data_IF_853195178493
#
_entry.id   IF_853195178493
#
_cell.length_a   1.000
_cell.length_b   1.000
_cell.length_c   1.000
_cell.angle_alpha   90.00
_cell.angle_beta   90.00
_cell.angle_gamma   90.00
#
_symmetry.space_group_name_H-M   'P 1'
#
loop_
_entity.id
_entity.type
_entity.pdbx_description
1 polymer ?
#
# COMPACT_ATOMS: atom_id res chain seq x y z
N UNK A 1 0.85 -23.09 -14.50
CA UNK A 1 0.88 -21.25 -15.11
C UNK A 1 2.82 -21.54 -14.92
N UNK A 2 2.70 -20.62 -15.80
CA UNK A 2 3.89 -19.39 -15.88
C UNK A 2 3.84 -17.99 -15.33
N UNK A 3 4.19 -18.14 -14.09
CA UNK A 3 4.26 -16.88 -13.03
C UNK A 3 5.60 -15.77 -12.99
N UNK A 4 5.61 -14.70 -13.37
CA UNK A 4 6.47 -13.81 -13.50
C UNK A 4 6.50 -12.87 -11.92
N UNK A 5 7.22 -12.87 -11.11
CA UNK A 5 6.99 -11.86 -10.51
C UNK A 5 8.13 -10.63 -10.86
N UNK A 6 7.87 -9.60 -10.86
CA UNK A 6 8.34 -8.32 -10.97
C UNK A 6 8.47 -7.95 -9.45
N UNK A 7 9.87 -7.38 -9.43
CA UNK A 7 10.04 -6.54 -8.25
C UNK A 7 11.09 -5.21 -8.78
N UNK A 8 11.51 -4.32 -7.97
CA UNK A 8 12.46 -3.71 -7.43
C UNK A 8 13.74 -4.05 -7.21
N UNK A 9 14.71 -4.61 -7.64
CA UNK A 9 15.95 -4.32 -7.05
C UNK A 9 16.65 -3.18 -6.21
N UNK A 10 16.19 -2.21 -6.10
CA UNK A 10 16.53 -1.50 -5.57
C UNK A 10 17.57 0.17 -6.35
N UNK A 11 17.92 1.27 -5.29
CA UNK A 11 18.81 1.67 -6.18
C UNK A 11 20.24 1.33 -5.28
N UNK A 12 21.07 2.01 -5.97
CA UNK A 12 23.12 1.60 -5.43
C UNK A 12 23.17 2.00 -4.26
N UNK A 13 22.32 2.54 -3.52
CA UNK A 13 22.18 3.66 -2.30
C UNK A 13 21.55 2.37 -1.34
N UNK A 14 20.28 1.50 -1.51
CA UNK A 14 19.76 0.77 -0.77
C UNK A 14 20.95 -0.32 -0.17
N UNK A 15 20.44 -0.17 1.47
CA UNK A 15 21.26 -1.47 2.48
C UNK A 15 20.59 -2.74 1.69
N UNK A 16 21.15 -3.53 2.41
CA UNK A 16 20.91 -5.05 1.97
C UNK A 16 19.78 -5.13 2.93
N UNK A 17 19.68 -4.76 3.67
CA UNK A 17 17.97 -4.96 4.81
C UNK A 17 16.84 -4.48 4.06
N UNK A 18 17.64 -3.01 2.97
CA UNK A 18 16.43 -2.52 2.22
C UNK A 18 15.82 -3.49 1.14
N UNK A 19 16.69 -4.69 0.33
CA UNK A 19 17.05 -5.26 -0.60
C UNK A 19 16.24 -6.47 -0.06
N UNK A 20 16.78 -6.75 1.30
CA UNK A 20 16.31 -7.90 1.94
C UNK A 20 14.80 -8.08 2.45
N UNK A 21 14.10 -7.07 3.03
CA UNK A 21 12.90 -7.13 2.75
C UNK A 21 12.23 -7.19 1.39
N UNK A 22 12.15 -6.30 0.56
CA UNK A 22 11.85 -6.92 -0.82
C UNK A 22 11.51 -8.32 -1.19
N UNK A 23 13.05 -8.70 -0.98
CA UNK A 23 12.88 -9.88 -1.44
C UNK A 23 12.22 -11.06 -0.59
N UNK A 24 12.00 -10.99 0.80
CA UNK A 24 11.05 -11.21 1.64
C UNK A 24 9.46 -11.82 0.77
N UNK A 25 9.02 -10.65 0.78
CA UNK A 25 7.77 -10.53 -0.56
C UNK A 25 8.20 -12.04 -1.58
N UNK A 26 8.72 -11.27 -2.54
CA UNK A 26 8.98 -11.75 -3.24
C UNK A 26 9.20 -13.81 -3.50
N UNK A 27 10.09 -14.17 -2.32
CA UNK A 27 10.45 -15.45 -2.35
C UNK A 27 8.93 -16.18 -1.42
N UNK A 28 8.46 -15.45 -0.49
CA UNK A 28 7.35 -15.70 0.24
C UNK A 28 6.01 -16.50 -0.87
N UNK A 29 5.68 -15.06 -1.85
CA UNK A 29 4.59 -15.29 -2.73
C UNK A 29 5.32 -16.69 -3.45
N UNK A 30 6.83 -16.52 -4.04
CA UNK A 30 7.56 -18.23 -5.37
C UNK A 30 7.07 -19.11 -4.14
N UNK A 31 7.01 -18.84 -3.48
CA UNK A 31 6.83 -20.66 -2.44
C UNK A 31 5.76 -20.56 -2.67
N UNK A 32 4.38 -19.79 -2.66
CA UNK A 32 3.25 -19.99 -2.47
C UNK A 32 2.58 -20.98 -4.39
N UNK A 33 3.23 -20.03 -5.05
CA UNK A 33 3.43 -20.38 -6.72
C UNK A 33 3.90 -21.80 -6.92
N UNK A 34 4.91 -21.95 -6.15
CA UNK A 34 5.72 -23.45 -6.34
C UNK A 34 4.97 -24.84 -5.60
N UNK A 35 4.65 -24.25 -4.71
CA UNK A 35 3.65 -25.44 -3.57
C UNK A 35 2.24 -25.58 -4.89
N UNK A 36 2.01 -24.48 -5.37
CA UNK A 36 0.66 -24.97 -6.66
C UNK A 36 1.18 -25.59 -7.58
N UNK A 37 2.33 -26.16 -7.50
CA UNK A 37 2.59 -26.75 -9.07
C UNK A 37 2.93 -25.93 -10.41
N UNK A 38 3.02 -24.46 -10.32
CA UNK A 38 3.40 -23.23 -11.22
C UNK A 38 5.11 -22.79 -11.14
N UNK A 39 5.35 -22.41 -12.43
CA UNK A 39 6.43 -22.24 -12.51
C UNK A 39 7.16 -20.62 -12.47
N UNK A 40 7.54 -20.53 -11.66
CA UNK A 40 7.71 -19.28 -11.17
C UNK A 40 9.46 -18.83 -11.47
N UNK A 41 9.46 -17.78 -11.84
CA UNK A 41 10.58 -16.95 -12.54
C UNK A 41 10.47 -15.26 -11.47
N UNK A 42 11.50 -15.10 -10.89
CA UNK A 42 11.74 -13.33 -10.22
C UNK A 42 12.55 -12.88 -11.10
N UNK A 43 11.90 -11.77 -11.97
CA UNK A 43 12.99 -11.00 -12.68
C UNK A 43 12.86 -9.40 -11.97
N UNK A 44 13.55 -9.60 -11.85
CA UNK A 44 14.12 -7.49 -11.04
C UNK A 44 14.13 -6.54 -12.51
N UNK A 45 13.35 -5.83 -12.11
CA UNK A 45 12.92 -4.48 -13.08
C UNK A 45 13.69 -3.18 -13.36
N UNK A 46 14.33 -3.02 -14.58
CA UNK A 46 15.44 -2.14 -14.93
C UNK A 46 15.11 -1.39 -16.04
N UNK A 47 15.71 -0.57 -16.18
CA UNK A 47 15.45 0.76 -17.58
C UNK A 47 15.65 -0.10 -18.81
N UNK A 48 16.80 -0.88 -18.64
CA UNK A 48 17.25 -1.71 -19.39
C UNK A 48 15.96 -2.24 -20.53
N UNK A 49 14.49 -2.55 -19.90
CA UNK A 49 13.43 -3.22 -20.44
C UNK A 49 13.66 -4.52 -20.56
N UNK A 50 14.82 -5.29 -20.13
CA UNK A 50 14.93 -6.76 -20.22
C UNK A 50 14.02 -7.58 -19.92
N UNK A 51 13.74 -6.90 -18.73
CA UNK A 51 12.51 -7.44 -17.39
C UNK A 51 11.28 -7.75 -18.72
N UNK A 52 11.01 -6.92 -19.32
CA UNK A 52 9.76 -7.49 -20.53
C UNK A 52 9.68 -8.57 -21.32
N UNK A 53 11.07 -8.97 -21.68
CA UNK A 53 11.04 -9.75 -22.55
C UNK A 53 10.22 -11.45 -21.61
N UNK A 54 10.58 -11.44 -20.43
CA UNK A 54 10.36 -12.71 -19.55
C UNK A 54 8.75 -12.84 -19.39
N UNK A 55 7.79 -11.38 -19.76
CA UNK A 55 6.25 -11.47 -19.55
C UNK A 55 5.52 -11.35 -21.04
N UNK A 56 6.26 -10.92 -22.03
CA UNK A 56 5.79 -11.03 -23.23
C UNK A 56 5.47 -11.99 -24.18
N UNK A 57 4.43 -12.18 -25.40
CA UNK A 57 4.78 -13.28 -26.29
C UNK A 57 4.17 -14.99 -25.59
N UNK A 58 3.33 -14.57 -24.45
CA UNK A 58 2.95 -15.78 -23.94
C UNK A 58 3.76 -16.08 -23.15
N UNK A 59 4.88 -15.79 -22.76
CA UNK A 59 6.09 -16.26 -21.49
C UNK A 59 5.71 -16.68 -20.19
N UNK A 60 4.53 -15.02 -19.94
CA UNK A 60 3.82 -15.22 -18.44
C UNK A 60 2.45 -15.61 -18.91
N UNK A 61 2.38 -16.50 -17.87
CA UNK A 61 0.56 -16.55 -18.28
C UNK A 61 0.00 -15.61 -16.71
N UNK A 62 0.58 -14.83 -15.98
CA UNK A 62 0.66 -14.31 -15.09
C UNK A 62 1.75 -13.63 -14.52
N UNK A 63 1.89 -11.82 -14.55
CA UNK A 63 2.38 -11.13 -13.81
C UNK A 63 1.98 -11.11 -12.38
N UNK A 64 2.97 -11.25 -11.27
CA UNK A 64 2.77 -10.94 -9.49
C UNK A 64 3.77 -9.82 -9.78
N UNK A 65 2.40 -8.66 -9.87
CA UNK A 65 3.62 -7.40 -9.84
C UNK A 65 3.91 -7.07 -8.29
N UNK A 66 5.28 -6.45 -7.75
CA UNK A 66 5.32 -6.39 -6.26
C UNK A 66 6.51 -4.96 -6.61
N UNK A 67 6.57 -3.89 -8.21
CA UNK A 67 7.44 -3.15 -8.07
C UNK A 67 6.89 -2.01 -7.42
N UNK A 68 7.36 -0.86 -6.77
CA UNK A 68 6.88 0.36 -5.95
C UNK A 68 7.92 1.16 -6.69
N UNK A 69 8.23 1.01 -7.61
CA UNK A 69 9.07 1.83 -8.29
C UNK A 69 10.39 1.16 -9.65
N UNK A 70 11.16 2.03 -10.03
CA UNK A 70 12.28 1.31 -10.86
C UNK A 70 13.80 1.96 -10.20
N UNK A 71 14.83 1.34 -9.71
CA UNK A 71 16.25 1.63 -9.26
C UNK A 71 15.48 2.62 -7.83
N UNK A 72 14.68 1.93 -6.78
CA UNK A 72 13.97 3.14 -5.76
C UNK A 72 13.31 4.52 -6.67
N UNK A 73 13.13 4.79 -7.63
CA UNK A 73 12.32 5.68 -8.23
C UNK A 73 11.37 5.34 -8.43
N UNK A 74 10.76 5.44 -7.09
CA UNK A 74 8.62 5.74 -6.98
C UNK A 74 8.18 5.91 -8.10
N UNK A 75 8.05 6.97 -8.68
CA UNK A 75 7.82 7.92 -9.89
C UNK A 75 7.52 7.19 -11.19
N UNK A 76 8.29 6.07 -11.52
CA UNK A 76 8.30 5.04 -12.61
C UNK A 76 7.64 3.56 -12.47
N UNK A 77 6.61 3.69 -11.30
CA UNK A 77 5.79 2.29 -10.75
C UNK A 77 4.74 2.28 -12.04
N UNK A 78 4.11 3.32 -11.69
CA UNK A 78 2.71 3.58 -12.82
C UNK A 78 3.39 3.11 -14.45
N UNK A 79 4.82 3.32 -14.58
CA UNK A 79 5.19 3.16 -16.10
C UNK A 79 5.54 1.75 -16.56
N UNK A 80 5.83 0.72 -15.33
CA UNK A 80 6.11 -0.68 -15.55
C UNK A 80 4.30 -1.00 -15.65
N UNK A 81 3.29 -1.03 -14.88
CA UNK A 81 1.97 -1.47 -14.83
C UNK A 81 1.44 -0.94 -16.48
N UNK A 82 1.96 0.21 -16.58
CA UNK A 82 1.13 0.63 -18.05
C UNK A 82 2.05 -0.09 -19.00
N UNK A 83 3.06 -0.16 -19.11
CA UNK A 83 3.58 -1.49 -20.19
C UNK A 83 3.08 -2.67 -20.17
N UNK A 84 2.36 -3.62 -19.05
CA UNK A 84 2.18 -4.52 -18.98
C UNK A 84 0.71 -4.60 -19.41
N UNK A 85 -0.21 -3.29 -19.17
CA UNK A 85 -1.80 -3.17 -19.27
C UNK A 85 -1.25 -3.35 -21.25
N UNK A 86 -0.55 -1.91 -21.57
CA UNK A 86 -0.37 -1.96 -22.80
C UNK A 86 -0.04 -3.13 -24.01
N UNK A 87 0.55 -3.90 -23.26
CA UNK A 87 1.16 -5.24 -24.08
C UNK A 87 0.00 -6.43 -23.51
N UNK A 88 -1.30 -6.27 -22.75
CA UNK A 88 -2.47 -6.98 -23.10
C UNK A 88 -2.34 -8.63 -21.53
N UNK A 89 -1.24 -8.12 -20.81
CA UNK A 89 -0.26 -8.66 -20.13
C UNK A 89 -1.46 -8.98 -19.12
N UNK A 90 -1.69 -10.42 -17.88
CA UNK A 90 -2.42 -10.69 -17.09
C UNK A 90 -1.56 -10.33 -15.81
N UNK A 91 -1.94 -8.89 -14.92
CA UNK A 91 -0.75 -8.48 -13.69
C UNK A 91 -1.67 -8.05 -12.48
N UNK A 92 -1.44 -8.61 -11.45
CA UNK A 92 -1.61 -8.44 -9.97
C UNK A 92 -2.05 -6.72 -9.39
N UNK A 93 -2.37 -5.78 -8.93
CA UNK A 93 -2.72 -4.76 -8.95
C UNK A 93 -3.02 -4.09 -9.34
N UNK A 94 -3.03 -2.20 -8.76
CA UNK A 94 -3.73 -1.08 -9.51
C UNK A 94 -3.54 -1.18 -10.97
N UNK A 95 -4.51 -0.37 -11.60
CA UNK A 95 -4.01 -0.14 -13.36
C UNK A 95 -3.23 1.45 -12.64
N UNK A 96 -2.26 1.47 -14.13
CA UNK A 96 -1.57 2.83 -14.16
C UNK A 96 -2.31 4.15 -13.68
N UNK A 97 -3.30 4.19 -13.80
CA UNK A 97 -3.50 5.62 -13.81
C UNK A 97 -4.19 5.54 -11.88
N UNK A 98 -4.87 4.63 -11.09
CA UNK A 98 -4.70 4.65 -9.84
C UNK A 98 -3.40 4.68 -9.13
N UNK A 99 -2.48 3.77 -9.67
CA UNK A 99 -0.97 4.21 -9.17
C UNK A 99 -0.52 5.39 -9.07
N UNK A 100 -0.42 6.17 -10.32
CA UNK A 100 -0.10 7.55 -10.65
C UNK A 100 -0.68 8.66 -9.89
N UNK A 101 -2.17 8.07 -9.83
CA UNK A 101 -2.83 9.41 -8.88
C UNK A 101 -2.63 9.29 -7.34
N UNK A 102 -2.86 7.55 -6.80
CA UNK A 102 -2.36 7.86 -5.23
C UNK A 102 -1.22 8.19 -4.94
N UNK A 103 0.08 7.91 -5.71
CA UNK A 103 1.19 8.68 -5.50
C UNK A 103 1.23 10.03 -4.95
N UNK A 104 0.49 10.66 -6.17
CA UNK A 104 0.52 12.17 -6.05
C UNK A 104 -0.66 12.74 -4.53
N UNK A 105 -0.10 12.84 -3.79
CA UNK A 105 -1.26 13.39 -2.59
C UNK A 105 -1.97 14.55 -2.77
N UNK A 106 -1.50 15.65 -3.71
CA UNK A 106 -2.07 16.84 -3.63
C UNK A 106 -3.54 16.18 -4.54
N UNK A 107 -3.11 15.50 -5.87
CA UNK A 107 -3.86 15.15 -7.08
C UNK A 107 -4.90 13.71 -6.21
N UNK A 108 -4.68 13.26 -5.28
CA UNK A 108 -5.16 12.22 -4.58
C UNK A 108 -6.17 13.01 -3.58
N UNK A 109 -5.89 13.67 -2.93
CA UNK A 109 -6.93 14.60 -2.08
C UNK A 109 -7.84 15.48 -2.40
N UNK A 110 -7.44 15.64 -3.88
CA UNK A 110 -8.26 16.94 -4.56
C UNK A 110 -9.73 15.56 -5.17
N UNK A 111 -9.31 14.00 -5.60
CA UNK A 111 -10.14 13.54 -6.01
C UNK A 111 -11.14 13.40 -4.74
N UNK A 112 -10.19 12.94 -3.74
CA UNK A 112 -11.41 12.38 -2.42
C UNK A 112 -12.23 13.76 -1.70
N UNK A 113 -11.65 14.93 -1.80
CA UNK A 113 -12.58 15.98 -2.03
C UNK A 113 -13.58 16.42 -2.97
N UNK A 114 -13.36 16.45 -3.69
CA UNK A 114 -14.42 16.16 -5.03
C UNK A 114 -15.74 15.23 -4.62
N UNK A 115 -15.02 14.20 -4.18
CA UNK A 115 -15.92 13.11 -4.09
C UNK A 115 -16.72 13.08 -2.33
N UNK A 116 -16.73 14.05 -2.01
CA UNK A 116 -17.09 14.84 -0.29
C UNK A 116 -16.88 13.85 0.33
N UNK A 117 -15.69 13.09 0.63
CA UNK A 117 -14.79 12.72 1.40
C UNK A 117 -14.06 13.73 2.10
N UNK A 118 -14.17 12.79 3.65
CA UNK A 118 -13.11 13.73 4.62
C UNK A 118 -11.29 13.72 4.55
N UNK A 119 -11.10 15.18 4.03
CA UNK A 119 -9.39 14.92 4.31
C UNK A 119 -9.18 16.31 4.82
N UNK A 120 -8.46 15.66 6.11
CA UNK A 120 -7.59 17.17 6.06
C UNK A 120 -7.42 18.33 5.32
N UNK A 121 -7.26 19.30 5.98
CA UNK A 121 -6.97 20.53 4.95
C UNK A 121 -5.68 20.15 4.70
N UNK A 122 -5.23 20.74 3.18
CA UNK A 122 -3.60 20.39 3.13
C UNK A 122 -3.25 21.52 1.90
N UNK A 123 -2.51 21.92 1.60
CA UNK A 123 -1.58 22.45 0.57
C UNK A 123 -0.42 22.12 0.26
N UNK A 124 0.06 22.62 -0.96
CA UNK A 124 1.46 22.44 -1.16
C UNK A 124 1.99 23.43 -0.89
N UNK A 125 3.20 23.08 -0.64
CA UNK A 125 4.36 24.37 0.40
C UNK A 125 4.77 24.92 -1.48
N UNK A 126 4.18 25.95 -1.78
CA UNK A 126 4.66 26.89 -2.93
C UNK A 126 4.66 28.26 -2.37
N UNK A 127 5.63 28.79 -1.97
CA UNK A 127 5.71 30.15 -1.41
C UNK A 127 5.37 30.33 -0.27
N UNK A 128 3.68 31.36 0.33
CA UNK A 128 3.37 31.79 1.86
C UNK A 128 2.57 30.74 1.64
N UNK A 129 2.72 29.84 3.04
CA UNK A 129 1.49 29.23 3.58
C UNK A 129 0.63 30.30 4.44
N UNK A 130 -1.26 30.21 4.20
CA UNK A 130 -1.69 30.79 4.70
C UNK A 130 -1.58 31.11 6.14
N UNK A 131 -2.14 32.59 7.03
CA UNK A 131 -1.79 32.37 8.10
C UNK A 131 -2.52 31.67 9.11
N UNK A 132 -3.83 31.11 8.35
CA UNK A 132 -4.88 30.58 9.24
C UNK A 132 -5.15 29.20 8.73
N UNK A 133 -3.94 28.48 8.50
CA UNK A 133 -4.08 27.21 8.08
C UNK A 133 -3.51 26.85 9.30
N UNK A 134 -4.26 25.62 9.55
CA UNK A 134 -4.53 25.08 11.03
C UNK A 134 -3.08 24.38 11.53
N UNK A 135 -3.03 24.74 13.06
CA UNK A 135 -2.08 23.29 13.42
C UNK A 135 -2.36 22.64 14.85
N UNK A 136 -1.65 22.10 15.25
CA UNK A 136 -0.45 21.29 14.52
C UNK A 136 -0.75 20.71 12.83
N UNK A 137 0.48 21.11 11.80
CA UNK A 137 0.37 20.28 10.58
C UNK A 137 1.24 19.29 10.73
N UNK A 138 1.02 18.48 9.54
CA UNK A 138 2.33 17.20 9.16
C UNK A 138 2.68 18.13 7.69
N UNK A 139 3.96 17.79 8.26
CA UNK A 139 4.68 18.13 5.98
C UNK A 139 5.72 16.96 5.94
N UNK A 140 5.49 16.76 4.77
CA UNK A 140 5.54 15.68 4.10
C UNK A 140 5.78 15.42 2.73
N UNK A 141 6.46 14.95 1.84
CA UNK A 141 7.19 14.35 0.37
C UNK A 141 5.51 14.65 0.01
N UNK A 142 5.49 15.19 -1.57
CA UNK A 142 3.83 14.52 -2.14
C UNK A 142 3.75 14.10 -2.64
N UNK A 143 4.85 13.29 -3.11
CA UNK A 143 5.14 11.93 -4.31
C UNK A 143 5.69 10.81 -3.75
N UNK A 144 5.77 10.96 -2.18
CA UNK A 144 7.00 10.00 -2.08
C UNK A 144 5.39 9.07 -1.00
N UNK A 145 6.30 7.64 -1.20
CA UNK A 145 5.57 6.33 0.07
C UNK A 145 6.31 5.61 1.02
N UNK A 146 5.63 5.38 1.75
CA UNK A 146 6.16 3.93 2.44
C UNK A 146 7.37 4.95 3.66
N UNK A 147 6.51 6.10 4.20
CA UNK A 147 6.85 7.19 4.95
C UNK A 147 8.48 7.46 4.73
N UNK A 148 8.70 7.75 3.68
CA UNK A 148 9.88 8.68 2.83
C UNK A 148 9.93 9.98 3.38
N UNK A 149 11.10 10.15 4.32
CA UNK A 149 11.26 12.24 4.55
C UNK A 149 10.28 12.13 5.90
N UNK A 150 9.70 11.22 6.89
CA UNK A 150 8.91 11.11 7.94
C UNK A 150 10.00 10.52 9.31
N UNK A 151 9.62 11.70 9.76
CA UNK A 151 10.44 11.58 10.94
C UNK A 151 9.89 12.43 12.08
N UNK A 152 10.33 12.52 13.44
CA UNK A 152 9.46 12.77 14.66
C UNK A 152 9.85 14.48 14.51
N UNK A 153 10.15 15.48 13.44
CA UNK A 153 10.34 16.67 13.02
C UNK A 153 9.32 17.15 12.18
N UNK A 154 8.70 15.54 11.24
CA UNK A 154 7.52 16.22 10.67
C UNK A 154 6.12 16.72 10.78
N UNK A 155 5.85 16.62 12.38
CA UNK A 155 4.73 17.30 12.49
C UNK A 155 4.98 18.45 13.57
N UNK A 156 4.23 19.85 13.18
CA UNK A 156 4.93 20.57 13.96
C UNK A 156 3.59 21.68 14.17
N UNK A 157 4.15 21.96 15.36
CA UNK A 157 2.45 22.96 16.41
C UNK A 157 2.36 24.59 16.16
N UNK A 158 3.92 25.29 16.10
CA UNK A 158 3.91 26.67 15.63
C UNK A 158 4.28 27.35 13.94
N UNK A 159 3.87 28.01 13.53
CA UNK A 159 4.44 29.11 12.43
C UNK A 159 5.99 28.62 12.17
N UNK A 160 6.31 29.12 12.94
CA UNK A 160 8.34 29.23 13.09
C UNK A 160 8.59 27.70 12.52
N UNK A 161 8.37 26.60 13.50
CA UNK A 161 8.61 25.24 13.23
C UNK A 161 8.12 24.62 11.81
N UNK A 162 6.85 25.22 11.27
CA UNK A 162 6.28 24.94 10.18
C UNK A 162 7.28 25.40 9.03
N UNK A 163 7.64 26.65 8.89
CA UNK A 163 8.21 27.41 8.06
C UNK A 163 9.79 27.00 7.80
N UNK A 164 10.54 26.11 9.09
CA UNK A 164 11.82 25.54 9.03
C UNK A 164 11.86 24.22 8.39
N UNK A 165 10.66 23.53 9.07
CA UNK A 165 10.22 22.08 8.26
C UNK A 165 10.09 22.39 6.82
N UNK A 166 9.40 22.80 6.28
CA UNK A 166 9.16 23.10 5.34
C UNK A 166 10.31 23.71 4.10
N UNK A 167 11.28 24.16 4.56
CA UNK A 167 12.62 24.84 3.96
C UNK A 167 13.67 23.38 4.09
N UNK A 168 13.57 22.52 5.45
CA UNK A 168 14.21 21.42 4.91
C UNK A 168 13.86 20.32 4.26
N UNK A 169 12.80 20.40 4.02
CA UNK A 169 11.73 19.10 2.89
C UNK A 169 12.23 19.75 1.83
N UNK A 170 12.08 21.19 1.46
CA UNK A 170 12.02 21.37 -0.20
C UNK A 170 13.69 21.19 -0.83
N UNK A 171 14.74 21.15 0.66
CA UNK A 171 15.74 20.62 -0.02
C UNK A 171 16.19 19.66 -0.62
N UNK A 172 15.13 18.63 -0.31
CA UNK A 172 15.30 17.25 -0.45
C UNK A 172 14.50 16.74 -1.48
N UNK A 173 13.03 17.22 -1.53
CA UNK A 173 11.79 16.61 -2.21
C UNK A 173 11.91 17.99 -3.26
N UNK A 174 10.90 17.30 -4.30
CA UNK A 174 10.77 18.63 -5.16
C UNK A 174 9.56 19.30 -4.85
N UNK A 175 8.33 18.19 -4.06
CA UNK A 175 7.39 19.01 -4.26
C UNK A 175 7.32 18.69 -2.53
N UNK A 176 6.70 19.56 -1.49
CA UNK A 176 6.42 19.16 -0.40
C UNK A 176 5.09 19.93 0.05
N UNK A 177 3.96 18.37 0.65
CA UNK A 177 2.62 18.72 1.48
C UNK A 177 2.57 18.99 2.62
N UNK A 178 2.19 19.85 2.79
CA UNK A 178 1.54 20.49 3.94
C UNK A 178 -0.03 20.14 4.72
N UNK A 179 -0.31 19.04 5.63
CA UNK A 179 -1.46 18.71 5.95
C UNK A 179 -1.60 19.45 7.83
N UNK A 180 -3.20 19.43 7.81
CA UNK A 180 -3.33 18.94 9.12
C UNK A 180 -3.08 18.25 9.77
N UNK A 181 -2.87 18.13 10.85
CA UNK A 181 -2.40 16.63 11.92
C UNK A 181 -3.94 16.59 12.75
N UNK A 182 -4.16 15.60 12.38
CA UNK A 182 -5.48 15.21 12.86
C UNK A 182 -5.00 13.86 13.66
N UNK A 183 -5.51 14.81 15.42
CA UNK A 183 -4.88 14.20 16.70
C UNK A 183 -5.85 12.88 17.22
N UNK A 184 -5.64 11.66 17.22
CA UNK A 184 -6.18 10.98 17.16
C UNK A 184 -6.09 9.02 16.87
N UNK A 185 -6.88 8.46 16.62
CA UNK A 185 -6.92 6.74 16.50
C UNK A 185 -6.02 6.81 15.15
N UNK A 186 -5.16 5.78 14.84
CA UNK A 186 -4.80 5.90 13.29
C UNK A 186 -5.37 4.19 12.50
N UNK A 187 -6.34 3.91 11.53
CA UNK A 187 -6.76 2.79 11.43
C UNK A 187 -6.51 2.54 9.97
N UNK A 188 -6.34 0.98 9.59
CA UNK A 188 -6.19 0.59 8.16
C UNK A 188 -7.30 0.08 7.96
N UNK A 189 -7.81 -0.12 6.54
CA UNK A 189 -8.84 -1.15 6.13
C UNK A 189 -8.07 -1.63 4.72
N UNK A 190 -7.90 -2.78 4.80
CA UNK A 190 -8.07 -3.62 3.64
C UNK A 190 -8.94 -3.78 2.73
N UNK A 191 -8.31 -3.77 1.22
CA UNK A 191 -9.64 -3.79 0.33
C UNK A 191 -9.22 -5.19 -0.71
N UNK A 192 -9.70 -6.16 -1.02
CA UNK A 192 -9.22 -7.17 -1.90
C UNK A 192 -10.57 -7.64 -2.70
N UNK A 193 -10.50 -7.15 -4.30
CA UNK A 193 -11.38 -7.41 -5.01
C UNK A 193 -12.42 -6.43 -4.73
N UNK A 194 -13.78 -6.79 -4.03
CA UNK A 194 -15.20 -5.73 -3.43
C UNK A 194 -14.94 -6.14 -2.04
N UNK A 195 -14.40 -7.07 -1.58
CA UNK A 195 -14.22 -6.72 -0.06
C UNK A 195 -13.18 -6.08 0.83
N UNK A 196 -14.16 -5.46 1.84
CA UNK A 196 -13.09 -4.90 2.80
C UNK A 196 -12.62 -6.12 3.95
N UNK A 197 -11.61 -6.08 4.41
CA UNK A 197 -11.08 -6.91 5.86
C UNK A 197 -11.38 -6.11 6.59
N UNK A 198 -11.53 -7.25 7.87
CA UNK A 198 -11.21 -6.14 9.14
C UNK A 198 -10.36 -5.55 9.71
N UNK A 199 -10.83 -4.11 9.82
CA UNK A 199 -10.00 -3.11 10.40
C UNK A 199 -8.96 -3.28 11.32
N UNK A 200 -7.84 -2.71 11.10
CA UNK A 200 -6.79 -3.04 12.03
C UNK A 200 -6.25 -1.40 12.66
N UNK A 201 -5.95 -1.05 13.62
CA UNK A 201 -5.30 0.05 13.93
C UNK A 201 -3.70 0.07 14.23
N UNK A 202 -3.23 0.98 14.07
CA UNK A 202 -1.98 1.07 15.00
C UNK A 202 -2.34 1.69 15.75
N UNK A 203 -1.76 0.86 17.00
CA UNK A 203 -1.64 1.64 18.41
C UNK A 203 -0.72 1.96 18.47
N UNK A 204 -0.23 3.11 19.23
CA UNK A 204 0.32 4.51 19.37
C UNK A 204 0.85 4.69 21.23
N UNK A 205 0.11 3.79 21.91
CA UNK A 205 -0.24 3.82 23.14
C UNK A 205 1.19 4.05 24.16
N UNK A 206 2.09 2.65 23.56
CA UNK A 206 3.65 3.13 23.60
C UNK A 206 4.74 3.69 23.27
N UNK A 207 4.53 4.80 22.37
CA UNK A 207 4.93 5.64 21.74
C UNK A 207 5.96 6.24 23.07
N UNK A 208 7.31 6.75 22.78
CA UNK A 208 8.04 7.57 23.78
C UNK A 208 7.38 8.92 23.73
N UNK A 209 7.62 9.38 25.30
CA UNK A 209 6.63 11.04 26.06
C UNK A 209 7.89 11.67 25.01
N UNK A 210 6.79 13.16 23.80
CA UNK A 210 7.16 13.62 23.30
C UNK A 210 7.29 13.54 21.84
N UNK A 211 6.98 12.65 21.42
CA UNK A 211 6.92 12.39 20.33
C UNK A 211 5.44 12.42 19.50
N UNK A 212 5.46 12.36 18.45
CA UNK A 212 4.37 12.20 17.77
C UNK A 212 3.61 11.13 17.38
N UNK A 213 2.23 10.84 17.45
CA UNK A 213 2.16 9.44 17.32
C UNK A 213 1.71 9.41 15.84
N UNK A 214 2.56 9.13 15.11
CA UNK A 214 2.84 8.71 13.70
C UNK A 214 3.61 7.59 12.89
N UNK A 215 3.40 7.33 12.03
CA UNK A 215 4.29 5.90 11.56
C UNK A 215 5.46 6.57 10.75
N UNK A 216 6.93 6.95 11.06
CA UNK A 216 7.68 7.68 11.00
C UNK A 216 8.60 6.44 9.78
N UNK A 217 9.36 7.04 9.22
CA UNK A 217 10.41 5.97 8.36
C UNK A 217 11.14 4.83 9.48
N UNK A 218 11.86 5.35 10.24
CA UNK A 218 12.43 4.74 11.51
C UNK A 218 11.24 3.49 12.04
N UNK A 219 9.85 3.54 12.11
CA UNK A 219 8.44 2.87 12.70
C UNK A 219 8.40 2.05 11.61
N UNK A 220 8.67 2.14 10.61
CA UNK A 220 8.65 1.34 9.57
C UNK A 220 9.37 0.43 9.19
N UNK A 221 11.55 0.87 9.02
CA UNK A 221 12.43 0.21 8.24
C UNK A 221 13.57 0.08 9.49
N UNK A 222 13.22 0.29 10.18
CA UNK A 222 14.14 0.32 11.44
C UNK A 222 14.10 -0.25 12.80
N UNK A 223 13.58 -1.73 12.54
CA UNK A 223 13.34 -2.91 13.64
C UNK A 223 13.98 -2.25 14.36
N UNK A 224 13.09 -2.55 16.10
CA UNK A 224 13.62 -1.73 17.54
C UNK A 224 13.77 -0.54 17.83
N UNK A 225 13.70 0.02 16.91
CA UNK A 225 13.41 1.24 17.17
C UNK A 225 12.56 1.81 17.93
N UNK A 226 12.71 2.97 18.55
CA UNK A 226 11.65 3.53 19.55
C UNK A 226 10.13 3.79 19.36
N UNK A 227 10.53 4.14 17.66
CA UNK A 227 9.13 4.27 17.25
C UNK A 227 8.16 3.22 16.57
N UNK A 228 9.31 1.71 15.94
CA UNK A 228 8.66 0.76 15.71
C UNK A 228 8.09 -0.42 17.06
N UNK A 229 9.07 -0.08 18.16
CA UNK A 229 8.30 -0.71 19.68
C UNK A 229 7.31 0.10 20.23
N UNK A 230 7.29 1.53 19.55
CA UNK A 230 5.70 2.52 19.99
C UNK A 230 4.51 2.62 19.10
N UNK A 231 4.72 1.47 17.74
CA UNK A 231 3.77 1.62 16.83
C UNK A 231 2.90 0.43 16.59
N UNK A 232 2.74 -0.29 17.51
CA UNK A 232 2.29 -1.71 17.21
C UNK A 232 0.81 -1.91 15.99
N UNK A 233 0.87 -2.76 15.27
CA UNK A 233 -0.77 -3.03 14.42
C UNK A 233 -1.20 -4.18 15.29
N UNK A 234 -2.68 -3.49 15.76
CA UNK A 234 -3.66 -4.79 16.32
C UNK A 234 -4.22 -4.52 15.53
N UNK A 235 -5.02 -6.06 14.80
CA UNK A 235 -6.23 -6.31 13.77
C UNK A 235 -6.81 -8.13 14.76
N UNK A 236 -8.49 -7.98 14.67
CA UNK A 236 -8.60 -6.59 14.71
C UNK A 236 -8.99 -5.32 15.34
N UNK A 237 -9.03 -4.18 15.24
CA UNK A 237 -8.98 -3.18 15.86
C UNK A 237 -10.33 -3.09 17.09
N UNK A 238 -9.88 -2.59 18.25
CA UNK A 238 -10.92 -2.66 19.31
C UNK A 238 -12.14 -1.68 19.33
N UNK A 239 -13.01 -1.50 18.56
CA UNK A 239 -13.43 -0.73 18.23
C UNK A 239 -14.98 -0.90 18.35
N UNK A 240 -16.06 0.30 18.41
CA UNK A 240 -17.29 -0.74 18.18
C UNK A 240 -18.01 -0.58 16.76
N UNK A 241 -18.55 -1.76 16.65
CA UNK A 241 -18.64 -2.27 15.09
C UNK A 241 -19.73 -0.79 14.16
N UNK A 242 -19.98 -0.21 14.35
CA UNK A 242 -21.04 1.51 14.02
C UNK A 242 -19.81 1.95 13.42
N UNK A 243 -18.49 2.09 14.14
CA UNK A 243 -17.45 2.72 13.81
C UNK A 243 -16.58 2.19 12.58
N UNK A 244 -16.26 0.87 12.61
CA UNK A 244 -15.87 -0.32 11.83
C UNK A 244 -16.75 -0.33 10.53
N UNK A 245 -18.21 -0.38 10.39
CA UNK A 245 -18.80 -0.35 9.51
C UNK A 245 -18.89 1.13 8.81
N UNK A 246 -18.34 2.37 9.35
CA UNK A 246 -18.18 3.74 9.14
C UNK A 246 -16.66 3.63 8.10
N UNK A 247 -15.73 3.42 9.02
CA UNK A 247 -14.56 3.31 8.34
C UNK A 247 -14.45 2.23 6.80
N UNK A 248 -15.18 1.04 6.71
CA UNK A 248 -15.02 0.21 5.67
C UNK A 248 -15.99 1.15 4.71
N UNK A 249 -17.10 1.68 4.65
CA UNK A 249 -17.95 2.43 3.83
C UNK A 249 -16.82 3.95 3.13
N UNK A 250 -16.17 4.33 3.94
CA UNK A 250 -15.63 5.67 3.50
C UNK A 250 -14.14 5.17 3.03
N UNK A 251 -13.59 3.87 3.56
CA UNK A 251 -12.24 2.91 2.61
C UNK A 251 -12.92 2.47 0.97
N UNK A 252 -14.34 2.09 1.19
CA UNK A 252 -14.63 1.85 -0.33
C UNK A 252 -15.08 2.84 -1.24
N UNK A 253 -15.60 3.91 -0.34
CA UNK A 253 -15.71 5.40 -1.23
C UNK A 253 -14.34 5.77 -1.64
N UNK A 254 -13.59 5.73 -0.96
CA UNK A 254 -12.25 6.26 -1.40
C UNK A 254 -11.68 5.30 -2.59
N UNK A 255 -11.25 4.36 -2.77
CA UNK A 255 -10.99 3.29 -3.08
C UNK A 255 -11.58 2.99 -4.39
N UNK A 256 -13.03 3.36 -4.50
CA UNK A 256 -14.19 3.54 -6.00
C UNK A 256 -13.74 4.88 -6.95
N UNK A 257 -13.29 6.15 -5.58
CA UNK A 257 -13.22 7.32 -5.98
C UNK A 257 -11.64 7.34 -7.12
N UNK A 258 -10.46 6.61 -6.88
CA UNK A 258 -9.11 6.42 -6.86
C UNK A 258 -9.14 5.27 -8.19
N UNK A 259 -10.20 4.84 -8.56
CA UNK A 259 -10.53 3.38 -9.25
C UNK A 259 -9.70 2.11 -9.27
N UNK A 260 -9.90 1.89 -7.40
CA UNK A 260 -8.50 1.21 -7.50
C UNK A 260 -9.46 -0.45 -7.72
N UNK A 261 -8.47 -1.15 -8.23
CA UNK A 261 -8.79 -2.70 -8.76
C UNK A 261 -7.48 -3.89 -7.39
N UNK A 262 -7.91 -4.96 -7.92
CA UNK A 262 -7.46 -6.05 -7.28
C UNK A 262 -7.53 -5.95 -5.61
N UNK A 263 -6.57 -5.35 -5.21
CA UNK A 263 -5.81 -4.77 -3.98
C UNK A 263 -5.55 -3.61 -3.54
N UNK A 264 -5.56 -3.57 -1.87
CA UNK A 264 -5.34 -1.88 -1.41
C UNK A 264 -5.45 -1.78 -0.30
N UNK A 265 -5.23 -0.60 0.39
CA UNK A 265 -5.23 -0.23 1.71
C UNK A 265 -5.88 1.33 2.06
N UNK A 266 -6.59 1.64 2.47
CA UNK A 266 -6.69 3.06 2.60
C UNK A 266 -6.65 3.50 4.28
N UNK A 267 -5.87 4.50 4.61
CA UNK A 267 -5.21 4.58 5.94
C UNK A 267 -6.32 5.95 6.44
N UNK A 268 -6.95 6.09 7.47
CA UNK A 268 -7.68 6.65 7.88
C UNK A 268 -7.49 6.99 9.26
N UNK A 269 -7.83 8.01 9.69
CA UNK A 269 -7.59 9.14 11.17
C UNK A 269 -8.74 9.10 11.87
N UNK A 270 -9.41 8.79 12.96
CA UNK A 270 -10.08 9.23 13.73
C UNK A 270 -10.04 10.31 14.98
N UNK A 271 -10.75 11.10 14.63
CA UNK A 271 -10.23 12.88 15.79
C UNK A 271 -11.00 12.08 17.05
N UNK A 272 -11.02 13.05 18.20
CA UNK A 272 -11.09 12.88 19.40
C UNK A 272 -12.73 13.33 19.69
N UNK A 273 -13.26 14.15 18.66
CA UNK A 273 -14.91 14.07 18.40
C UNK A 273 -15.89 12.52 17.56
N UNK A 274 -14.82 11.71 17.53
CA UNK A 274 -15.51 10.67 16.11
C UNK A 274 -15.30 10.69 15.25
N UNK A 275 -14.83 11.95 14.30
CA UNK A 275 -15.04 12.02 13.38
C UNK A 275 -13.65 11.59 12.48
N UNK A 276 -14.27 10.61 11.42
CA UNK A 276 -13.04 9.99 10.37
C UNK A 276 -12.57 10.61 9.73
N UNK A 277 -11.14 10.76 9.09
CA UNK A 277 -10.37 11.24 8.16
C UNK A 277 -10.18 10.40 6.95
N UNK A 278 -9.87 10.45 6.03
CA UNK A 278 -9.04 10.04 4.81
C UNK A 278 -7.58 10.34 4.64
N UNK A 279 -6.70 9.34 4.94
CA UNK A 279 -5.23 9.88 4.97
C UNK A 279 -4.85 9.82 4.09
N UNK A 280 -4.96 8.54 3.27
CA UNK A 280 -4.05 7.91 2.19
C UNK A 280 -4.76 6.44 1.57
N UNK A 281 -4.70 6.64 0.30
CA UNK A 281 -5.37 5.64 -0.27
C UNK A 281 -3.95 4.80 -1.03
N UNK A 282 -3.66 3.64 -0.75
CA UNK A 282 -2.39 2.68 -1.05
C UNK A 282 -2.55 1.58 -2.41
N UNK A 283 -2.71 1.93 -3.36
CA UNK A 283 -2.80 0.91 -4.25
C UNK A 283 -1.90 -0.42 -4.41
N UNK A 284 -0.41 -0.45 -3.27
CA UNK A 284 -0.04 -1.17 -3.74
C UNK A 284 0.54 -1.89 -2.38
N UNK A 285 0.13 -1.73 -1.78
CA UNK A 285 0.82 -1.97 -0.09
C UNK A 285 1.26 -3.40 0.37
N UNK A 286 2.59 -3.27 1.19
CA UNK A 286 3.48 -4.29 1.53
C UNK A 286 2.35 -5.79 1.27
N UNK A 287 2.96 -7.06 0.74
CA UNK A 287 2.31 -8.60 0.81
C UNK A 287 3.12 -9.07 1.14
N UNK A 288 4.45 -8.84 2.41
CA UNK A 288 4.93 -9.48 3.07
C UNK A 288 4.12 -10.75 3.97
N UNK A 289 4.25 -11.99 4.50
CA UNK A 289 3.43 -12.33 5.40
C UNK A 289 2.66 -12.28 6.36
N UNK A 290 3.57 -11.00 6.92
CA UNK A 290 3.22 -10.00 8.50
C UNK A 290 3.11 -8.76 8.06
N UNK A 291 2.70 -8.54 6.71
CA UNK A 291 2.37 -6.98 6.50
C UNK A 291 0.86 -7.01 7.53
N UNK A 292 0.57 -5.76 7.14
CA UNK A 292 -0.39 -5.02 7.83
C UNK A 292 -2.02 -5.91 6.59
N UNK A 293 -1.98 -6.12 5.50
CA UNK A 293 -2.77 -6.55 4.41
C UNK A 293 -3.05 -8.13 4.85
N UNK A 294 -1.82 -8.75 4.75
CA UNK A 294 -2.11 -10.18 5.51
C UNK A 294 -2.03 -10.41 6.69
N UNK A 295 -1.90 -9.55 7.81
CA UNK A 295 -2.69 -9.88 8.95
C UNK A 295 -4.41 -9.50 9.12
N UNK A 296 -4.47 -8.58 8.24
CA UNK A 296 -6.16 -7.95 8.49
C UNK A 296 -6.61 -9.42 7.58
N UNK A 297 -6.29 -10.25 6.44
CA UNK A 297 -6.37 -11.13 5.58
C UNK A 297 -6.30 -12.35 6.89
N UNK A 298 -5.48 -12.89 7.19
CA UNK A 298 -5.77 -13.57 8.38
C UNK A 298 -6.86 -13.84 9.59
N UNK A 299 -7.21 -12.23 9.87
CA UNK A 299 -8.42 -12.13 10.63
C UNK A 299 -9.35 -12.56 10.06
N UNK A 300 -9.98 -12.51 8.54
CA UNK A 300 -10.90 -12.52 7.66
C UNK A 300 -10.93 -14.28 7.31
N UNK A 301 -9.86 -14.85 7.87
CA UNK A 301 -10.17 -16.22 7.60
C UNK A 301 -9.39 -17.02 6.30
N UNK A 302 -8.95 -15.77 5.65
CA UNK A 302 -7.52 -16.71 4.68
C UNK A 302 -6.09 -15.92 5.33
N UNK A 303 -5.63 -17.70 5.03
CA UNK A 303 -4.06 -17.48 5.36
C UNK A 303 -3.27 -17.18 4.13
N UNK A 304 -2.15 -16.52 4.18
CA UNK A 304 -1.14 -16.11 3.61
C UNK A 304 -1.20 -16.90 2.20
N UNK A 305 -1.53 -17.93 1.98
CA UNK A 305 -1.39 -18.60 0.60
C UNK A 305 -2.85 -18.11 -0.42
N UNK A 306 -3.90 -18.29 0.85
CA UNK A 306 -5.13 -17.93 0.25
C UNK A 306 -5.36 -16.47 -0.49
N UNK A 307 -4.66 -15.03 0.19
CA UNK A 307 -4.53 -13.86 0.21
C UNK A 307 -3.66 -14.20 -1.35
N UNK A 308 -2.63 -14.62 -1.89
CA UNK A 308 -2.00 -14.73 -2.61
C UNK A 308 -3.05 -14.95 -3.98
N UNK A 309 -3.81 -16.50 -3.54
CA UNK A 309 -3.81 -17.20 -4.82
C UNK A 309 -5.03 -16.24 -5.19
N UNK A 310 -5.83 -15.32 -4.12
CA UNK A 310 -6.97 -14.50 -4.28
C UNK A 310 -7.05 -13.10 -5.07
N UNK A 311 -5.49 -12.48 -4.95
CA UNK A 311 -5.08 -11.60 -5.44
C UNK A 311 -4.59 -11.84 -7.32
N UNK A 312 -4.14 -13.15 -7.46
CA UNK A 312 -4.00 -13.86 -8.61
C UNK A 312 -5.35 -14.55 -9.69
N UNK A 313 -6.28 -15.05 -8.76
CA UNK A 313 -7.42 -14.74 -9.63
C UNK A 313 -8.53 -13.67 -9.84
N UNK A 314 -8.20 -12.34 -9.37
CA UNK A 314 -8.64 -11.17 -9.63
C UNK A 314 -7.78 -10.85 -10.74
N UNK A 315 -6.45 -10.96 -10.70
CA UNK A 315 -5.28 -10.15 -12.46
C UNK A 315 -6.33 -11.21 -13.04
N UNK A 316 -6.40 -12.55 -13.21
CA UNK A 316 -6.66 -13.00 -14.30
C UNK A 316 -7.92 -13.24 -14.66
N UNK A 317 -8.88 -12.99 -13.89
CA UNK A 317 -10.09 -12.97 -14.22
C UNK A 317 -10.66 -11.20 -14.85
N UNK A 318 -9.40 -10.35 -14.66
CA UNK A 318 -9.74 -8.84 -15.12
C UNK A 318 -9.39 -8.73 -16.48
N UNK A 319 -7.89 -10.00 -16.28
CA UNK A 319 -7.54 -10.27 -18.59
C UNK A 319 -8.43 -10.84 -18.78
N UNK A 320 -9.84 -11.39 -18.71
CA UNK A 320 -10.75 -12.38 -19.32
C UNK A 320 -11.11 -11.98 -20.93
N UNK A 321 -10.32 -10.83 -21.50
CA UNK A 321 -10.09 -10.74 -22.75
C UNK A 321 -9.64 -12.20 -23.95
N UNK A 322 -8.47 -12.62 -22.79
CA UNK A 322 -7.54 -13.48 -23.35
C UNK A 322 -7.94 -15.09 -23.27
N UNK A 323 -8.37 -15.74 -24.26
CA UNK A 323 -8.32 -17.46 -23.91
C UNK A 323 -7.47 -18.24 -22.99
N UNK A 324 -6.31 -17.68 -22.90
CA UNK A 324 -5.48 -18.42 -21.96
C UNK A 324 -6.08 -17.96 -20.83
N UNK A 325 -6.52 -17.06 -20.26
CA UNK A 325 -6.82 -16.95 -18.75
C UNK A 325 -8.19 -17.46 -18.49
N UNK A 326 -9.37 -17.54 -19.53
CA UNK A 326 -10.67 -18.79 -19.24
C UNK A 326 -10.18 -20.15 -18.96
N UNK A 327 -8.79 -20.45 -19.90
CA UNK A 327 -8.61 -22.09 -19.53
C UNK A 327 -7.67 -22.16 -18.33
N UNK A 328 -6.88 -21.35 -17.59
CA UNK A 328 -6.30 -21.47 -16.26
C UNK A 328 -7.15 -21.60 -15.24
N UNK A 329 -8.16 -20.78 -15.56
CA UNK A 329 -9.21 -20.74 -14.43
C UNK A 329 -9.87 -21.97 -14.14
N UNK A 330 -10.16 -22.64 -15.48
CA UNK A 330 -11.01 -23.74 -15.53
C UNK A 330 -10.09 -25.30 -14.69
N UNK A 331 -8.79 -24.94 -14.98
CA UNK A 331 -7.85 -25.82 -14.99
C UNK A 331 -7.29 -25.68 -12.97
N UNK A 332 -8.31 -25.05 -12.29
CA UNK A 332 -7.40 -24.73 -10.85
C UNK A 332 -8.04 -25.85 -9.89
N UNK A 333 -7.25 -26.38 -9.49
CA UNK A 333 -8.00 -27.98 -8.96
C UNK A 333 -9.11 -27.21 -7.49
N UNK A 334 -10.02 -28.25 -7.28
CA UNK A 334 -10.92 -27.93 -6.35
C UNK A 334 -10.22 -28.05 -4.80
N UNK A 335 -10.79 -27.39 -3.78
CA UNK A 335 -10.32 -27.04 -2.97
C UNK A 335 -10.10 -28.94 -2.06
N UNK A 336 -9.03 -29.18 -1.62
CA UNK A 336 -9.49 -29.84 -0.95
C UNK A 336 -10.31 -30.01 -0.02
N UNK A 337 -11.44 -31.24 0.37
CA UNK A 337 -11.74 -30.77 1.46
C UNK A 337 -11.38 -31.60 2.25
N UNK A 338 -11.66 -31.22 3.82
CA UNK A 338 -10.83 -31.08 5.05
C UNK A 338 -11.22 -33.07 5.32
N UNK A 339 -10.41 -33.89 5.37
CA UNK A 339 -10.83 -35.06 6.12
C UNK A 339 -11.58 -34.77 7.24
N UNK A 340 -13.04 -35.24 7.67
CA UNK A 340 -13.43 -34.97 8.90
C UNK A 340 -12.31 -36.08 9.79
N UNK A 341 -11.88 -35.45 11.23
CA UNK A 341 -10.98 -36.64 11.77
C UNK A 341 -12.27 -38.02 11.85
N UNK A 342 -11.74 -39.18 11.54
CA UNK A 342 -11.92 -40.54 12.45
C UNK A 342 -12.20 -40.46 13.78
N UNK A 343 -13.48 -40.66 13.62
CA UNK A 343 -13.54 -41.21 15.20
C UNK A 343 -13.18 -42.53 15.88
N UNK A 344 -12.30 -42.80 16.28
CA UNK A 344 -12.05 -43.98 16.83
C UNK A 344 -13.07 -44.70 17.89
#
# INVERSE_FOLDING_TARGET
MRVVILYDPGADDWTAEDIAGVMEAVDGIARIFVSFNHQVQRVPVRHDMRWFNHCRGGRADLVFNLCEGVRGVAQWEDHVVGTLELAGIAYTGCGPWTTAVCRRKAVANTMLERAGLPVPRWTIAQGKIDDDFPLPAIVKPAAEDASAGLDRQSVVSDRKSLKARIAAMTEQFDEVLVQQYIAGREFNVGIVGTRTLPVAEIDFSTMPDGTWPILTYAAKWHVGSPEDLGSRPVCPAQIPQRLADRLCRLAETAWRTMQGKSYGRVDLRVDEAGRPWVLEVNPNPDLTDDAGLSRMAKVAGWDYAELIRRIAELALREAQGTKAARELLAASPAPRRARAPRTA
#
